data_IF_671708929093
#
_entry.id   IF_671708929093
#
_cell.length_a   1.000
_cell.length_b   1.000
_cell.length_c   1.000
_cell.angle_alpha   90.00
_cell.angle_beta   90.00
_cell.angle_gamma   90.00
#
_symmetry.space_group_name_H-M   'P 1'
#
loop_
_entity.id
_entity.type
_entity.pdbx_description
1 polymer ?
2 non-polymer ?
3 non-polymer ?
4 non-polymer ?
5 water ?
#
# COMPACT_ATOMS: atom_id res chain seq x y z
N UNK A 1 -13.84 -15.88 5.95
CA UNK A 1 -14.57 -14.86 5.14
C UNK A 1 -13.67 -13.69 4.82
N UNK A 2 -14.19 -12.46 4.92
CA UNK A 2 -13.48 -11.20 4.54
C UNK A 2 -12.41 -10.88 5.60
N UNK A 3 -11.12 -10.80 5.24
CA UNK A 3 -10.09 -10.56 6.25
C UNK A 3 -10.28 -9.15 6.82
N UNK A 4 -9.99 -9.01 8.10
CA UNK A 4 -10.07 -7.71 8.77
C UNK A 4 -8.69 -7.10 8.87
N UNK A 5 -8.49 -5.97 8.18
CA UNK A 5 -7.13 -5.36 8.20
C UNK A 5 -6.82 -4.69 9.51
N UNK A 6 -5.58 -4.79 9.93
CA UNK A 6 -5.09 -4.13 11.15
C UNK A 6 -4.10 -3.06 10.76
N UNK A 7 -4.48 -1.81 10.96
CA UNK A 7 -3.64 -0.66 10.54
C UNK A 7 -2.31 -0.61 11.29
N UNK A 8 -2.31 -1.04 12.53
CA UNK A 8 -1.07 -1.00 13.32
C UNK A 8 -0.06 -1.98 12.72
N UNK A 9 -0.51 -3.20 12.41
CA UNK A 9 0.37 -4.15 11.71
C UNK A 9 0.73 -3.64 10.31
N UNK A 10 -0.21 -3.04 9.62
CA UNK A 10 0.10 -2.48 8.30
C UNK A 10 1.17 -1.42 8.31
N UNK A 11 1.27 -0.65 9.40
CA UNK A 11 2.31 0.39 9.53
C UNK A 11 3.70 -0.28 9.51
N UNK A 12 3.83 -1.46 10.09
CA UNK A 12 5.10 -2.21 10.10
C UNK A 12 5.35 -2.84 8.73
N UNK A 13 4.33 -3.48 8.17
CA UNK A 13 4.48 -4.13 6.85
C UNK A 13 4.81 -3.11 5.77
N UNK A 14 4.35 -1.89 5.91
CA UNK A 14 4.69 -0.81 4.99
C UNK A 14 6.20 -0.74 4.80
N UNK A 15 6.93 -0.90 5.91
CA UNK A 15 8.40 -0.89 5.86
C UNK A 15 8.94 -2.24 5.42
N UNK A 16 8.54 -3.32 6.07
CA UNK A 16 9.18 -4.61 5.82
C UNK A 16 8.90 -5.14 4.41
N UNK A 17 7.79 -4.73 3.81
CA UNK A 17 7.46 -5.14 2.43
C UNK A 17 7.95 -4.14 1.41
N UNK A 18 8.75 -3.14 1.85
CA UNK A 18 9.55 -2.23 1.05
C UNK A 18 8.75 -1.10 0.43
N UNK A 19 7.47 -0.98 0.73
CA UNK A 19 6.63 0.11 0.18
C UNK A 19 7.26 1.48 0.41
N UNK A 20 7.85 1.63 1.59
CA UNK A 20 8.51 2.88 2.00
C UNK A 20 9.54 3.33 0.97
N UNK A 21 10.25 2.42 0.33
CA UNK A 21 11.32 2.83 -0.58
C UNK A 21 10.75 3.72 -1.68
N UNK A 22 9.65 3.31 -2.33
CA UNK A 22 9.12 4.03 -3.48
C UNK A 22 8.11 5.09 -3.07
N UNK A 23 7.40 4.88 -1.98
CA UNK A 23 6.26 5.73 -1.63
C UNK A 23 6.51 6.56 -0.38
N UNK A 24 7.72 6.50 0.18
CA UNK A 24 8.00 7.28 1.39
C UNK A 24 7.24 6.77 2.59
N UNK A 25 7.21 7.64 3.60
CA UNK A 25 6.56 7.26 4.88
C UNK A 25 5.04 7.34 4.79
N UNK A 26 4.54 8.12 3.83
CA UNK A 26 3.14 8.58 3.87
C UNK A 26 2.65 8.89 2.45
N UNK A 27 3.31 8.37 1.43
CA UNK A 27 2.92 8.63 0.05
C UNK A 27 3.26 10.00 -0.45
N UNK A 28 3.95 10.79 0.36
CA UNK A 28 4.30 12.18 0.01
C UNK A 28 5.79 12.45 0.24
N UNK A 29 6.31 12.06 1.41
CA UNK A 29 7.66 12.42 1.81
C UNK A 29 8.44 11.16 2.19
N UNK A 30 9.75 11.24 2.03
CA UNK A 30 10.69 10.27 2.64
C UNK A 30 11.07 10.70 4.04
N UNK A 31 11.63 9.78 4.82
CA UNK A 31 12.19 10.11 6.12
C UNK A 31 13.23 11.20 6.00
N UNK A 32 13.98 11.24 4.92
CA UNK A 32 15.03 12.25 4.70
C UNK A 32 14.47 13.64 4.43
N UNK A 33 13.18 13.74 4.17
CA UNK A 33 12.54 15.02 3.88
C UNK A 33 12.38 15.30 2.41
N UNK A 34 12.99 14.52 1.54
CA UNK A 34 12.75 14.70 0.11
C UNK A 34 11.37 14.16 -0.25
N UNK A 35 10.82 14.57 -1.41
CA UNK A 35 9.54 14.01 -1.83
C UNK A 35 9.68 12.52 -2.17
N UNK A 36 8.63 11.78 -1.91
CA UNK A 36 8.56 10.36 -2.31
C UNK A 36 8.87 10.21 -3.80
N UNK A 37 9.47 9.10 -4.16
CA UNK A 37 9.75 8.81 -5.57
C UNK A 37 8.42 8.72 -6.34
N UNK A 38 7.47 7.97 -5.79
CA UNK A 38 6.17 7.75 -6.42
C UNK A 38 5.11 8.10 -5.38
N UNK A 39 4.34 9.16 -5.61
CA UNK A 39 3.28 9.50 -4.69
C UNK A 39 2.27 8.38 -4.59
N UNK A 40 1.54 8.37 -3.49
CA UNK A 40 0.44 7.43 -3.25
C UNK A 40 -0.71 8.22 -2.67
N UNK A 41 -1.80 8.34 -3.44
CA UNK A 41 -3.02 9.01 -3.00
C UNK A 41 -3.82 8.00 -2.19
N UNK A 42 -4.01 8.21 -0.87
CA UNK A 42 -4.60 7.21 -0.01
C UNK A 42 -6.12 7.30 0.08
N UNK A 43 -6.72 8.14 -0.76
CA UNK A 43 -8.12 8.52 -0.60
C UNK A 43 -9.00 8.15 -1.78
N UNK A 44 -8.54 7.32 -2.71
CA UNK A 44 -9.39 6.90 -3.84
C UNK A 44 -10.32 5.81 -3.35
N UNK A 45 -11.55 5.77 -3.84
CA UNK A 45 -12.42 4.64 -3.46
C UNK A 45 -11.87 3.32 -4.00
N UNK A 46 -11.37 3.33 -5.23
CA UNK A 46 -10.88 2.13 -5.94
C UNK A 46 -9.61 2.56 -6.64
N UNK A 47 -8.80 1.57 -6.96
CA UNK A 47 -7.47 1.77 -7.54
C UNK A 47 -7.37 0.93 -8.80
N UNK A 48 -6.96 1.58 -9.89
CA UNK A 48 -6.77 0.90 -11.18
C UNK A 48 -5.33 1.12 -11.63
N UNK A 49 -4.51 0.10 -11.48
CA UNK A 49 -3.12 0.13 -11.98
C UNK A 49 -3.17 0.43 -13.47
N UNK A 50 -2.16 1.12 -13.96
CA UNK A 50 -2.07 1.45 -15.40
C UNK A 50 -2.13 0.20 -16.28
N UNK A 51 -1.76 -0.96 -15.79
CA UNK A 51 -1.77 -2.21 -16.58
C UNK A 51 -3.00 -3.06 -16.28
N UNK A 52 -3.87 -2.62 -15.40
CA UNK A 52 -5.06 -3.41 -15.06
C UNK A 52 -6.20 -3.06 -16.01
N UNK A 53 -7.18 -3.93 -15.98
CA UNK A 53 -8.37 -3.92 -16.81
C UNK A 53 -9.58 -3.48 -16.00
N UNK A 54 -9.46 -3.32 -14.69
CA UNK A 54 -10.63 -2.86 -13.93
C UNK A 54 -10.14 -2.26 -12.61
N UNK A 55 -11.06 -1.59 -11.99
CA UNK A 55 -10.87 -0.96 -10.68
C UNK A 55 -10.81 -2.07 -9.63
N UNK A 56 -10.00 -1.84 -8.59
CA UNK A 56 -9.84 -2.83 -7.52
C UNK A 56 -9.99 -2.13 -6.17
N UNK A 57 -10.46 -2.88 -5.21
CA UNK A 57 -10.32 -2.50 -3.81
C UNK A 57 -8.84 -2.31 -3.53
N UNK A 58 -8.52 -1.40 -2.62
CA UNK A 58 -7.11 -1.11 -2.32
C UNK A 58 -6.35 -2.39 -1.95
N UNK A 59 -6.91 -3.23 -1.08
CA UNK A 59 -6.17 -4.44 -0.67
C UNK A 59 -5.89 -5.33 -1.88
N UNK A 60 -6.83 -5.41 -2.84
CA UNK A 60 -6.65 -6.28 -4.01
C UNK A 60 -5.66 -5.65 -4.97
N UNK A 61 -5.65 -4.34 -5.09
CA UNK A 61 -4.59 -3.65 -5.87
C UNK A 61 -3.23 -4.04 -5.30
N UNK A 62 -3.11 -3.97 -3.98
CA UNK A 62 -1.82 -4.29 -3.33
C UNK A 62 -1.47 -5.75 -3.60
N UNK A 63 -2.40 -6.65 -3.39
CA UNK A 63 -2.12 -8.08 -3.63
C UNK A 63 -1.61 -8.27 -5.07
N UNK A 64 -2.32 -7.73 -6.05
CA UNK A 64 -1.99 -7.95 -7.46
C UNK A 64 -0.69 -7.25 -7.88
N UNK A 65 -0.46 -6.04 -7.41
CA UNK A 65 0.46 -5.14 -8.11
C UNK A 65 1.64 -4.69 -7.25
N UNK A 66 1.65 -4.90 -5.95
CA UNK A 66 2.68 -4.26 -5.11
C UNK A 66 3.26 -5.29 -4.15
N UNK A 67 4.52 -5.14 -3.71
CA UNK A 67 5.46 -4.13 -4.21
C UNK A 67 5.80 -4.40 -5.67
N UNK A 68 5.92 -3.35 -6.45
CA UNK A 68 6.17 -3.51 -7.88
C UNK A 68 7.57 -4.11 -8.03
N UNK A 69 7.64 -5.22 -8.75
CA UNK A 69 8.84 -6.02 -8.94
C UNK A 69 8.87 -7.29 -8.09
N UNK A 70 8.00 -7.38 -7.09
CA UNK A 70 7.94 -8.59 -6.24
C UNK A 70 6.53 -8.73 -5.69
N UNK A 71 5.60 -8.76 -6.61
CA UNK A 71 4.18 -8.58 -6.26
C UNK A 71 3.63 -9.67 -5.34
N UNK A 72 4.14 -10.89 -5.47
CA UNK A 72 3.67 -12.00 -4.67
C UNK A 72 4.06 -11.93 -3.21
N UNK A 73 4.90 -10.97 -2.83
CA UNK A 73 5.41 -10.93 -1.45
C UNK A 73 4.36 -10.35 -0.49
N UNK A 74 3.35 -9.63 -0.96
CA UNK A 74 2.30 -9.05 -0.08
C UNK A 74 0.96 -9.34 -0.70
N UNK A 75 0.22 -10.27 -0.10
CA UNK A 75 -1.11 -10.68 -0.53
C UNK A 75 -1.92 -10.88 0.75
N UNK A 76 -3.17 -11.30 0.63
CA UNK A 76 -3.92 -11.77 1.80
C UNK A 76 -3.88 -10.79 2.95
N UNK A 77 -3.53 -11.29 4.13
CA UNK A 77 -3.56 -10.44 5.33
C UNK A 77 -2.58 -9.26 5.22
N UNK A 78 -1.43 -9.46 4.62
CA UNK A 78 -0.47 -8.35 4.42
C UNK A 78 -1.18 -7.22 3.70
N UNK A 79 -1.88 -7.53 2.62
CA UNK A 79 -2.55 -6.52 1.79
C UNK A 79 -3.69 -5.86 2.57
N UNK A 80 -4.44 -6.67 3.32
CA UNK A 80 -5.51 -6.11 4.15
C UNK A 80 -4.96 -5.14 5.20
N UNK A 81 -3.88 -5.54 5.86
CA UNK A 81 -3.28 -4.72 6.91
C UNK A 81 -2.76 -3.41 6.32
N UNK A 82 -2.02 -3.50 5.21
CA UNK A 82 -1.48 -2.25 4.67
C UNK A 82 -2.62 -1.38 4.13
N UNK A 83 -3.65 -1.95 3.53
CA UNK A 83 -4.83 -1.15 3.17
C UNK A 83 -5.31 -0.35 4.37
N UNK A 84 -5.49 -1.05 5.50
CA UNK A 84 -6.02 -0.36 6.69
C UNK A 84 -5.07 0.79 7.09
N UNK A 85 -3.78 0.55 7.04
CA UNK A 85 -2.81 1.60 7.37
C UNK A 85 -2.94 2.80 6.42
N UNK A 86 -2.97 2.56 5.13
CA UNK A 86 -3.09 3.66 4.15
C UNK A 86 -4.37 4.45 4.41
N UNK A 87 -5.46 3.78 4.78
CA UNK A 87 -6.73 4.52 5.00
C UNK A 87 -6.69 5.37 6.27
N UNK A 88 -5.69 5.24 7.10
CA UNK A 88 -5.49 6.16 8.24
C UNK A 88 -4.77 7.45 7.82
N UNK A 89 -4.16 7.53 6.65
CA UNK A 89 -3.31 8.67 6.29
C UNK A 89 -4.09 9.95 6.22
N UNK A 90 -5.34 9.93 5.86
CA UNK A 90 -5.99 11.27 5.74
C UNK A 90 -6.20 11.89 7.11
N UNK A 91 -6.01 11.14 8.17
CA UNK A 91 -5.99 11.73 9.51
C UNK A 91 -4.64 12.38 9.86
N UNK A 92 -3.62 12.28 9.03
CA UNK A 92 -2.29 12.90 9.31
C UNK A 92 -2.47 14.41 9.51
#
# INVERSE_FOLDING_TARGET
GYLVGDATRGANLWNTQTCVACHGVDGERNASGTPALTPLNPNRDLYRHSRDTQDRALRDFISMWMPQGNEGSCTGQCAADIEAFIRTWHHHHHH
#
